data_IF_768346835207
#
_entry.id   IF_768346835207
#
_cell.length_a   1.000
_cell.length_b   1.000
_cell.length_c   1.000
_cell.angle_alpha   90.00
_cell.angle_beta   90.00
_cell.angle_gamma   90.00
#
_symmetry.space_group_name_H-M   'P 1'
#
loop_
_entity.id
_entity.type
_entity.pdbx_description
1 polymer ?
#
# COMPACT_ATOMS: atom_id res chain seq x y z
N UNK A 1 2.33 53.57 -28.86
CA UNK A 1 2.31 52.85 -29.82
C UNK A 1 2.31 50.96 -29.02
N UNK A 2 1.80 50.26 -29.43
CA UNK A 2 1.48 48.82 -28.18
C UNK A 2 2.14 48.39 -29.20
N UNK A 3 3.54 48.04 -28.60
CA UNK A 3 4.70 46.89 -29.06
C UNK A 3 4.14 45.28 -29.03
N UNK A 4 3.91 45.22 -30.28
CA UNK A 4 3.16 43.71 -30.58
C UNK A 4 4.33 43.07 -30.91
N UNK A 5 4.52 41.53 -29.60
CA UNK A 5 5.40 40.61 -30.65
C UNK A 5 4.67 39.92 -32.46
N UNK A 6 5.49 39.52 -32.93
CA UNK A 6 4.89 38.52 -34.28
C UNK A 6 3.96 37.32 -33.81
N UNK A 7 3.17 37.11 -34.50
CA UNK A 7 2.48 35.87 -34.00
C UNK A 7 3.26 34.69 -33.56
N UNK A 8 4.41 33.81 -34.56
CA UNK A 8 4.93 33.08 -34.18
C UNK A 8 5.59 32.99 -32.67
N UNK A 9 5.87 34.26 -32.01
CA UNK A 9 6.40 33.89 -30.69
C UNK A 9 4.98 33.43 -29.50
N UNK A 10 3.62 33.95 -29.95
CA UNK A 10 2.80 33.36 -29.33
C UNK A 10 2.22 32.25 -29.48
N UNK A 11 2.67 31.73 -30.96
CA UNK A 11 2.29 30.58 -31.38
C UNK A 11 2.64 29.37 -30.30
N UNK A 12 4.69 29.90 -30.42
CA UNK A 12 5.53 29.66 -29.77
C UNK A 12 4.85 29.07 -28.37
N UNK A 13 4.62 30.21 -27.63
CA UNK A 13 4.14 30.09 -26.30
C UNK A 13 3.18 28.92 -25.79
N UNK A 14 2.32 29.14 -26.66
CA UNK A 14 0.72 28.73 -26.36
C UNK A 14 1.56 26.98 -26.95
N UNK A 15 2.49 26.14 -27.78
CA UNK A 15 2.51 25.15 -27.95
C UNK A 15 3.46 24.49 -26.78
N UNK A 16 4.42 25.72 -26.12
CA UNK A 16 5.17 25.20 -25.08
C UNK A 16 4.29 24.85 -23.57
N UNK A 17 3.36 25.54 -23.61
CA UNK A 17 2.42 26.14 -22.79
C UNK A 17 1.86 24.30 -22.84
N UNK A 18 1.02 24.14 -23.68
CA UNK A 18 0.17 22.75 -23.95
C UNK A 18 0.73 21.40 -23.70
N UNK A 19 2.66 21.44 -24.21
CA UNK A 19 3.10 20.27 -23.74
C UNK A 19 3.65 20.40 -22.35
N UNK A 20 3.95 21.40 -21.68
CA UNK A 20 4.05 21.64 -19.98
C UNK A 20 2.79 20.95 -19.20
N UNK A 21 1.91 21.60 -20.13
CA UNK A 21 0.44 20.84 -19.35
C UNK A 21 0.31 19.45 -19.71
N UNK A 22 0.56 19.18 -20.87
CA UNK A 22 0.45 17.66 -20.72
C UNK A 22 1.21 16.50 -20.32
N UNK A 23 2.93 17.48 -20.10
CA UNK A 23 3.35 16.24 -19.13
C UNK A 23 3.24 16.94 -17.61
N UNK A 24 2.33 17.55 -17.34
CA UNK A 24 2.18 18.26 -15.83
C UNK A 24 0.71 17.32 -15.12
N UNK A 25 -0.19 17.09 -16.18
CA UNK A 25 -1.09 16.21 -15.96
C UNK A 25 -0.90 15.26 -15.55
N UNK A 26 -0.16 14.08 -15.50
CA UNK A 26 0.19 13.04 -14.90
C UNK A 26 -0.42 12.90 -13.20
N UNK A 27 0.92 14.27 -13.08
CA UNK A 27 1.17 14.51 -11.25
C UNK A 27 -0.47 14.83 -10.75
N UNK A 28 -1.64 15.15 -11.34
CA UNK A 28 -2.91 14.90 -10.93
C UNK A 28 -3.27 13.91 -10.25
N UNK A 29 -3.39 13.06 -11.18
CA UNK A 29 -4.36 11.81 -10.81
C UNK A 29 -4.07 11.25 -9.81
N UNK A 30 -3.24 11.21 -9.06
CA UNK A 30 -2.93 10.62 -7.51
C UNK A 30 -1.73 9.30 -8.13
N UNK A 31 -2.32 8.24 -6.77
CA UNK A 31 -1.98 7.21 -6.59
C UNK A 31 -2.95 6.55 -6.12
N UNK A 32 -3.35 4.89 -6.90
CA UNK A 32 -4.38 4.47 -5.80
C UNK A 32 -3.61 3.07 -4.93
N UNK A 33 -4.16 2.71 -4.00
CA UNK A 33 -3.77 1.76 -3.07
C UNK A 33 -3.81 0.48 -3.88
N UNK A 34 -2.56 -0.29 -4.44
CA UNK A 34 -2.39 -1.18 -4.63
C UNK A 34 -1.99 -2.40 -3.88
N UNK A 35 -2.08 -3.49 -4.09
CA UNK A 35 -0.97 -4.76 -3.67
C UNK A 35 -0.51 -5.76 -4.44
N UNK A 36 1.27 -5.39 -4.73
CA UNK A 36 2.07 -6.13 -5.37
C UNK A 36 2.41 -7.58 -4.92
N UNK A 37 1.88 -8.64 -5.79
CA UNK A 37 2.37 -10.34 -5.50
C UNK A 37 3.29 -10.11 -6.36
N UNK A 38 4.31 -10.91 -5.86
CA UNK A 38 5.19 -11.61 -6.56
C UNK A 38 6.00 -12.81 -6.60
N UNK A 39 6.50 -13.30 -8.05
CA UNK A 39 6.74 -15.40 -7.07
C UNK A 39 8.23 -14.89 -6.79
N UNK A 40 8.89 -15.92 -5.78
CA UNK A 40 9.65 -16.41 -5.34
C UNK A 40 10.63 -17.39 -6.27
N UNK A 41 11.69 -16.84 -7.00
CA UNK A 41 12.75 -17.48 -7.39
C UNK A 41 12.08 -18.06 -8.23
N UNK A 42 11.32 -19.24 -8.49
CA UNK A 42 10.71 -20.19 -9.39
C UNK A 42 9.11 -19.93 -9.70
N UNK A 43 8.31 -19.65 -8.69
CA UNK A 43 7.17 -19.16 -9.18
C UNK A 43 6.59 -18.28 -10.40
N UNK A 44 6.50 -18.39 -11.12
CA UNK A 44 5.70 -18.00 -12.68
C UNK A 44 4.35 -17.13 -12.08
N UNK A 45 4.09 -15.64 -12.04
CA UNK A 45 3.15 -15.36 -11.93
C UNK A 45 1.50 -15.68 -12.96
N UNK A 46 1.14 -16.65 -12.68
CA UNK A 46 0.10 -17.18 -14.12
C UNK A 46 -1.30 -16.66 -14.08
N UNK A 47 -1.84 -16.34 -15.07
CA UNK A 47 -3.36 -16.29 -15.06
C UNK A 47 -4.42 -17.19 -13.91
N UNK A 48 -3.77 -18.27 -13.93
CA UNK A 48 -3.70 -19.46 -12.81
C UNK A 48 -4.00 -18.17 -10.97
N UNK A 49 -2.90 -17.48 -11.10
CA UNK A 49 -2.58 -16.90 -9.78
C UNK A 49 -3.57 -16.01 -9.61
N UNK A 50 -4.11 -14.99 -10.91
CA UNK A 50 -5.02 -14.30 -11.21
C UNK A 50 -6.37 -14.68 -10.15
N UNK A 51 -6.81 -15.66 -10.84
CA UNK A 51 -8.09 -16.17 -10.67
C UNK A 51 -8.21 -16.37 -9.45
N UNK A 52 -6.80 -17.30 -8.47
CA UNK A 52 -7.25 -17.50 -7.38
C UNK A 52 -7.13 -16.37 -6.51
N UNK A 53 -6.52 -15.54 -6.46
CA UNK A 53 -6.50 -13.91 -5.53
C UNK A 53 -8.22 -13.29 -6.05
N UNK A 54 -8.53 -13.49 -7.37
CA UNK A 54 -9.82 -12.73 -7.70
C UNK A 54 -10.89 -13.88 -6.98
N UNK A 55 -10.83 -14.91 -6.38
CA UNK A 55 -12.02 -15.94 -6.03
C UNK A 55 -11.64 -15.67 -4.80
N UNK A 56 -10.94 -15.30 -4.06
CA UNK A 56 -10.12 -15.44 -2.68
C UNK A 56 -10.54 -13.89 -1.80
N UNK A 57 -10.65 -13.25 -2.97
CA UNK A 57 -10.72 -11.33 -2.50
C UNK A 57 -12.55 -11.51 -2.95
N UNK A 58 -13.38 -12.30 -3.70
CA UNK A 58 -14.55 -12.09 -3.97
C UNK A 58 -15.10 -12.86 -2.52
N UNK A 59 -14.79 -14.08 -2.50
CA UNK A 59 -14.95 -14.78 -1.37
C UNK A 59 -15.54 -13.79 0.09
N UNK A 60 -13.74 -12.95 -0.04
CA UNK A 60 -13.97 -11.90 1.56
C UNK A 60 -15.12 -10.51 1.49
N UNK A 61 -15.59 -10.64 0.08
CA UNK A 61 -16.68 -9.60 -0.03
C UNK A 61 -15.31 -8.33 -0.07
N UNK A 62 -14.01 -8.21 -0.69
CA UNK A 62 -13.49 -7.29 -1.15
C UNK A 62 -13.57 -6.80 -2.63
N UNK A 63 -14.22 -5.36 -2.66
CA UNK A 63 -14.21 -4.81 -3.64
C UNK A 63 -12.43 -4.33 -4.43
N UNK A 64 -12.55 -4.74 -5.31
CA UNK A 64 -11.37 -4.74 -6.25
C UNK A 64 -11.54 -4.01 -7.41
N UNK A 65 -10.71 -2.90 -7.49
CA UNK A 65 -10.74 -1.94 -8.54
C UNK A 65 -10.30 -2.40 -10.05
N UNK A 66 -9.09 -2.42 -10.26
CA UNK A 66 -8.35 -3.51 -11.42
C UNK A 66 -7.71 -4.83 -10.72
N UNK A 67 -7.53 -5.52 -11.93
CA UNK A 67 -6.59 -6.47 -11.77
C UNK A 67 -5.32 -6.62 -13.08
N UNK A 68 -4.30 -6.09 -13.10
CA UNK A 68 -3.23 -5.83 -13.70
C UNK A 68 -2.20 -7.08 -13.60
N UNK A 69 -2.09 -7.91 -14.65
CA UNK A 69 -0.76 -8.73 -14.92
C UNK A 69 0.13 -8.26 -15.42
N UNK A 70 1.68 -8.19 -14.63
CA UNK A 70 2.90 -7.72 -15.56
C UNK A 70 3.41 -8.94 -15.48
N UNK A 71 4.68 -9.05 -16.62
CA UNK A 71 5.76 -10.06 -17.00
C UNK A 71 5.99 -10.88 -15.29
N UNK A 72 6.23 -10.54 -14.21
CA UNK A 72 7.09 -10.76 -13.09
C UNK A 72 6.46 -10.19 -11.61
N UNK A 73 4.93 -9.88 -12.13
CA UNK A 73 4.27 -9.42 -10.63
C UNK A 73 2.91 -9.08 -10.98
N UNK A 74 2.02 -9.40 -10.44
CA UNK A 74 0.68 -9.14 -10.38
C UNK A 74 0.13 -7.95 -9.63
N UNK A 75 -0.38 -7.19 -9.62
CA UNK A 75 -0.67 -5.59 -9.50
C UNK A 75 -2.43 -5.57 -9.45
N UNK A 76 -2.69 -5.61 -7.95
CA UNK A 76 -4.14 -5.61 -7.70
C UNK A 76 -4.62 -4.49 -6.99
N UNK A 77 -5.30 -3.48 -7.66
CA UNK A 77 -5.67 -2.12 -7.38
C UNK A 77 -7.02 -1.77 -6.67
N UNK A 78 -7.00 -1.32 -5.52
CA UNK A 78 -7.91 -1.23 -4.28
C UNK A 78 -8.22 0.36 -4.66
N UNK A 79 -10.02 0.88 -4.03
CA UNK A 79 -10.24 1.74 -4.05
C UNK A 79 -9.68 3.13 -2.74
N UNK A 80 -9.18 2.40 -1.71
CA UNK A 80 -9.31 2.50 0.07
C UNK A 80 -8.03 1.85 0.53
N UNK A 81 -7.19 2.31 1.38
CA UNK A 81 -6.15 1.96 1.95
C UNK A 81 -6.43 1.00 2.71
N UNK A 82 -7.62 0.78 3.44
CA UNK A 82 -8.57 -0.18 4.72
C UNK A 82 -8.66 -1.43 4.08
N UNK A 83 -8.87 -1.70 3.01
CA UNK A 83 -9.76 -2.91 1.73
C UNK A 83 -8.42 -3.12 1.53
N UNK A 84 -7.28 -2.35 1.28
CA UNK A 84 -6.11 -3.14 0.97
C UNK A 84 -5.23 -3.26 1.82
N UNK A 85 -5.38 -3.27 3.35
CA UNK A 85 -4.78 -3.55 4.37
C UNK A 85 -5.33 -4.56 4.72
N UNK A 86 -6.54 -5.15 4.78
CA UNK A 86 -7.53 -6.49 5.04
C UNK A 86 -6.93 -7.51 4.07
N UNK A 87 -7.01 -7.01 2.75
CA UNK A 87 -6.62 -8.17 1.37
C UNK A 87 -5.77 -8.87 1.52
N UNK A 88 -4.47 -7.97 2.27
CA UNK A 88 -3.11 -8.54 2.18
C UNK A 88 -3.07 -9.65 3.21
N UNK A 89 -3.71 -9.93 4.60
CA UNK A 89 -4.08 -11.00 4.92
C UNK A 89 -4.81 -12.45 4.41
N UNK A 90 -6.04 -11.76 3.72
CA UNK A 90 -6.89 -12.92 3.24
C UNK A 90 -5.90 -13.49 1.79
N UNK A 91 -5.20 -12.53 1.38
CA UNK A 91 -4.49 -13.11 0.04
C UNK A 91 -2.73 -13.95 0.25
N UNK A 92 -1.92 -13.59 1.43
CA UNK A 92 -1.32 -14.20 1.95
C UNK A 92 -1.51 -15.31 2.52
N UNK A 93 -2.83 -15.68 3.49
CA UNK A 93 -3.23 -16.83 3.69
C UNK A 93 -4.04 -17.63 2.39
N UNK A 94 -4.58 -16.96 1.06
CA UNK A 94 -5.00 -17.73 -0.30
C UNK A 94 -3.77 -18.32 -0.96
N UNK A 95 -3.17 -17.69 -0.84
CA UNK A 95 -1.52 -18.10 -2.24
C UNK A 95 -0.23 -18.57 -1.07
N UNK A 96 -0.24 -18.73 0.31
CA UNK A 96 0.85 -19.47 0.50
C UNK A 96 2.22 -18.55 0.53
N UNK A 97 3.17 -19.81 1.38
CA UNK A 97 4.59 -19.23 1.21
C UNK A 97 5.44 -19.14 -0.13
N UNK A 98 4.62 -19.12 -1.18
CA UNK A 98 5.95 -19.00 -2.59
C UNK A 98 5.51 -17.87 -3.04
N UNK A 99 4.57 -16.90 -2.60
CA UNK A 99 4.45 -15.75 -3.19
C UNK A 99 4.85 -14.81 -2.10
N UNK A 100 5.47 -13.42 -2.37
CA UNK A 100 5.26 -12.42 -1.55
C UNK A 100 4.59 -11.30 -1.78
N UNK A 101 3.75 -11.23 -1.20
CA UNK A 101 2.29 -10.05 -0.81
C UNK A 101 2.57 -8.52 -0.66
N UNK A 102 2.97 -7.52 -1.09
CA UNK A 102 3.48 -6.38 -0.70
C UNK A 102 2.47 -5.13 -0.41
N UNK A 103 2.23 -4.31 0.01
CA UNK A 103 1.94 -3.53 -0.42
C UNK A 103 2.55 -2.18 -1.09
N UNK A 104 1.54 -1.64 -2.37
CA UNK A 104 2.38 -0.54 -2.99
C UNK A 104 1.04 0.22 -3.18
N UNK A 105 1.47 1.45 -3.77
CA UNK A 105 0.49 2.39 -4.77
C UNK A 105 0.85 2.24 -5.81
N UNK A 106 0.52 2.08 -6.57
CA UNK A 106 0.08 2.21 -8.10
C UNK A 106 -0.21 3.71 -8.31
N UNK A 107 0.52 3.92 -9.91
CA UNK A 107 0.01 5.52 -10.04
C UNK A 107 -1.17 5.41 -10.98
N UNK A 108 -2.23 6.14 -10.76
CA UNK A 108 -3.63 6.31 -11.65
C UNK A 108 -3.74 7.03 -12.72
N UNK A 109 -2.47 7.25 -13.54
CA UNK A 109 -2.08 7.84 -14.86
C UNK A 109 -2.60 7.30 -15.72
N UNK A 110 -4.00 7.73 -16.07
CA UNK A 110 -4.21 6.69 -17.83
C UNK A 110 -3.56 6.50 -19.06
N UNK A 111 -3.59 5.51 -19.20
CA UNK A 111 -2.73 4.32 -20.44
C UNK A 111 -2.36 5.48 -21.75
N UNK A 112 -3.39 6.60 -22.18
CA UNK A 112 -2.75 7.76 -23.26
C UNK A 112 -1.03 8.43 -22.79
N UNK A 113 -1.78 8.36 -21.12
CA UNK A 113 0.01 9.43 -20.88
C UNK A 113 1.00 8.58 -20.37
N UNK A 114 0.85 7.37 -20.36
CA UNK A 114 1.76 6.57 -19.68
C UNK A 114 2.55 6.28 -21.78
N UNK A 115 1.85 5.97 -22.51
CA UNK A 115 1.83 5.87 -23.97
C UNK A 115 2.90 6.84 -24.47
N UNK A 116 3.11 8.31 -24.08
CA UNK A 116 3.66 9.43 -24.50
C UNK A 116 4.68 9.47 -23.71
N UNK A 117 5.25 8.52 -22.94
CA UNK A 117 6.25 8.44 -21.47
C UNK A 117 6.12 9.57 -20.70
N UNK A 118 4.64 10.27 -20.48
CA UNK A 118 4.32 11.10 -19.59
C UNK A 118 4.02 10.23 -18.30
N UNK A 119 5.12 10.19 -17.48
CA UNK A 119 5.14 9.39 -16.41
C UNK A 119 4.69 10.51 -15.31
N UNK A 120 4.34 10.08 -13.93
CA UNK A 120 4.45 11.08 -12.85
C UNK A 120 5.21 11.12 -12.29
N UNK A 121 6.00 12.16 -11.50
CA UNK A 121 6.79 12.33 -10.88
C UNK A 121 7.08 11.43 -9.59
N UNK A 122 8.40 10.90 -9.26
CA UNK A 122 8.76 10.18 -7.91
C UNK A 122 8.56 10.95 -6.93
N UNK A 123 7.69 11.26 -6.39
CA UNK A 123 7.61 12.04 -5.10
C UNK A 123 8.16 11.75 -3.83
N UNK A 124 8.99 12.14 -3.27
CA UNK A 124 9.63 11.15 -1.90
C UNK A 124 9.09 11.26 -0.69
N UNK A 125 9.21 10.63 0.15
CA UNK A 125 8.82 10.13 1.35
C UNK A 125 7.47 11.04 1.91
N UNK A 126 8.03 12.55 2.03
CA UNK A 126 7.69 13.67 2.54
C UNK A 126 6.68 14.45 1.98
N UNK A 127 6.61 14.34 0.54
CA UNK A 127 5.55 14.25 -0.42
C UNK A 127 4.51 13.66 -0.96
N UNK A 128 4.99 12.21 -0.17
CA UNK A 128 3.46 11.31 -0.70
C UNK A 128 2.97 10.93 1.19
N UNK A 129 2.89 11.66 2.01
CA UNK A 129 2.29 12.25 3.32
C UNK A 129 2.74 10.97 4.02
N UNK A 130 4.09 10.01 3.49
CA UNK A 130 4.50 9.04 4.62
C UNK A 130 4.22 7.70 3.88
N UNK A 131 5.18 6.79 4.73
CA UNK A 131 4.63 5.17 4.26
C UNK A 131 3.89 4.81 5.59
N UNK A 132 2.50 3.78 4.55
CA UNK A 132 1.88 2.66 5.79
C UNK A 132 2.78 1.87 6.18
N UNK A 133 3.13 1.86 7.55
CA UNK A 133 3.80 1.23 8.59
C UNK A 133 2.99 -0.35 8.72
N UNK A 134 3.08 -1.49 8.48
CA UNK A 134 1.97 -2.64 8.91
C UNK A 134 3.38 -2.82 10.37
N UNK A 135 2.91 -2.93 10.95
CA UNK A 135 3.77 -3.37 12.25
C UNK A 135 2.64 -4.85 12.81
N UNK A 136 3.53 -5.94 12.79
CA UNK A 136 2.53 -6.87 13.21
C UNK A 136 2.96 -7.14 14.53
N UNK A 137 2.16 -7.12 15.61
CA UNK A 137 2.14 -6.93 16.59
C UNK A 137 2.24 -8.76 17.08
N UNK A 138 3.02 -9.54 17.99
CA UNK A 138 2.73 -11.26 18.84
C UNK A 138 2.02 -10.69 19.86
N UNK A 139 0.69 -10.75 19.64
CA UNK A 139 -0.40 -11.25 20.71
C UNK A 139 0.18 -11.93 21.61
N UNK A 140 0.42 -13.02 21.50
CA UNK A 140 0.91 -14.44 22.25
C UNK A 140 2.02 -14.07 23.65
N UNK A 141 2.95 -12.98 22.59
CA UNK A 141 3.96 -13.01 23.79
C UNK A 141 3.57 -11.24 24.66
N UNK A 142 2.57 -10.68 23.99
CA UNK A 142 2.51 -9.68 24.63
C UNK A 142 1.48 -9.64 25.78
N UNK A 143 0.73 -10.86 25.59
CA UNK A 143 -0.48 -11.60 26.44
C UNK A 143 0.43 -12.08 28.16
N UNK A 144 1.42 -13.04 27.24
CA UNK A 144 2.43 -13.47 28.56
C UNK A 144 2.74 -12.01 29.09
N UNK A 145 3.54 -10.96 29.27
CA UNK A 145 4.05 -10.10 29.28
C UNK A 145 2.74 -9.32 30.11
N UNK A 146 1.84 -9.22 29.83
CA UNK A 146 0.57 -8.55 30.58
C UNK A 146 0.41 -9.42 32.03
N UNK A 147 0.03 -10.53 31.50
CA UNK A 147 0.18 -11.66 32.97
C UNK A 147 1.40 -11.27 33.69
N UNK A 148 2.64 -11.36 33.48
CA UNK A 148 3.53 -11.16 34.51
C UNK A 148 3.95 -10.02 34.75
N UNK A 149 3.22 -8.69 34.23
CA UNK A 149 3.20 -7.16 34.65
C UNK A 149 2.19 -7.42 35.80
N UNK A 150 0.94 -8.12 35.62
CA UNK A 150 0.23 -8.23 36.44
C UNK A 150 0.37 -8.86 38.18
N UNK A 151 1.19 -10.34 37.87
CA UNK A 151 1.47 -10.68 38.79
C UNK A 151 2.26 -9.55 39.85
N UNK A 152 3.42 -9.15 38.95
CA UNK A 152 4.42 -8.14 40.06
C UNK A 152 3.60 -7.02 40.25
N UNK A 153 2.79 -6.28 39.85
CA UNK A 153 1.33 -5.27 40.28
C UNK A 153 0.83 -6.10 41.92
N UNK A 154 0.21 -6.96 41.11
CA UNK A 154 -0.33 -7.48 42.51
C UNK A 154 0.56 -7.72 43.51
N UNK A 155 1.81 -8.54 43.60
CA UNK A 155 2.76 -8.85 44.76
C UNK A 155 3.25 -7.78 45.24
N UNK A 156 3.59 -6.28 44.30
CA UNK A 156 3.48 -4.92 45.29
C UNK A 156 2.87 -4.56 45.73
N UNK A 157 1.91 -4.34 45.32
CA UNK A 157 0.63 -3.50 45.97
C UNK A 157 0.27 -4.55 47.36
N UNK A 158 0.55 -5.86 47.26
CA UNK A 158 0.14 -6.72 48.66
C UNK A 158 1.07 -6.15 49.43
N UNK A 159 2.13 -6.14 49.27
CA UNK A 159 3.72 -5.68 50.14
C UNK A 159 3.40 -4.11 50.52
N UNK A 160 3.19 -3.19 49.67
CA UNK A 160 3.07 -1.73 50.23
C UNK A 160 1.29 -1.76 51.44
N UNK A 161 0.58 -2.83 51.14
CA UNK A 161 -0.63 -2.63 51.96
C UNK A 161 -0.29 -3.55 53.48
N UNK A 162 1.15 -4.23 52.98
CA UNK A 162 1.16 -4.90 54.19
C UNK A 162 0.55 -6.64 54.40
N UNK A 163 -0.21 -7.08 53.59
CA UNK A 163 -1.02 -8.47 53.25
C UNK A 163 0.13 -9.30 53.27
N UNK A 164 0.10 -10.68 54.01
CA UNK A 164 0.76 -11.53 53.91
C UNK A 164 0.28 -12.21 52.47
N UNK A 165 1.07 -13.29 51.71
CA UNK A 165 0.56 -13.39 50.22
C UNK A 165 2.02 -14.78 50.46
N UNK A 166 1.25 -15.60 50.19
CA UNK A 166 2.28 -17.47 50.14
C UNK A 166 2.78 -17.06 48.41
N UNK A 167 2.35 -17.23 47.49
CA UNK A 167 2.63 -17.27 46.20
C UNK A 167 2.22 -16.63 45.06
N UNK A 168 2.11 -15.80 44.08
CA UNK A 168 1.49 -15.12 43.24
C UNK A 168 2.29 -15.67 41.90
N UNK A 169 1.48 -16.28 41.10
CA UNK A 169 2.27 -17.21 39.79
C UNK A 169 1.68 -16.06 38.91
N UNK A 170 2.18 -16.01 37.35
CA UNK A 170 1.58 -15.55 36.49
C UNK A 170 1.39 -17.26 35.52
#
# INVERSE_FOLDING_TARGET
MINQYPLWKYLLLVFVLVIGLIYALPNVYGEDPALQISGTRNATIDATAKDKVISALATANIPVKAAELKPDQLLIRFNDTETQLKAVDFVKSALGTGYIVALNLAPATPDWLNSLNALPMYLGLDLRGGVHFLMEVDMKTALENAVERYSNDIRTLLRDERIRYAMIRA
#
